data_IF_169235566062
#
_entry.id   IF_169235566062
#
_cell.length_a   1.000
_cell.length_b   1.000
_cell.length_c   1.000
_cell.angle_alpha   90.00
_cell.angle_beta   90.00
_cell.angle_gamma   90.00
#
_symmetry.space_group_name_H-M   'P 1'
#
loop_
_entity.id
_entity.type
_entity.pdbx_description
1 polymer ?
#
# COMPACT_ATOMS: atom_id res chain seq x y z
N UNK A 1 5.46 -36.65 5.16
CA UNK A 1 5.31 -35.24 4.63
C UNK A 1 4.47 -34.92 3.47
N UNK A 2 3.86 -34.34 4.03
CA UNK A 2 3.08 -33.31 2.88
C UNK A 2 3.66 -31.96 2.20
N UNK A 3 3.75 -32.03 0.76
CA UNK A 3 4.47 -31.19 0.10
C UNK A 3 3.27 -29.82 0.15
N UNK A 4 3.90 -28.68 1.02
CA UNK A 4 3.43 -27.56 1.01
C UNK A 4 3.80 -26.76 -0.75
N UNK A 5 2.49 -26.57 -0.80
CA UNK A 5 1.92 -26.42 -2.34
C UNK A 5 2.16 -24.58 -1.77
N UNK A 6 3.26 -24.02 -2.02
CA UNK A 6 3.23 -22.29 -2.12
C UNK A 6 2.53 -22.09 -3.04
N UNK A 7 1.13 -21.45 -2.77
CA UNK A 7 0.11 -21.08 -3.94
C UNK A 7 0.25 -18.90 -3.96
N UNK A 8 0.72 -18.28 -4.59
CA UNK A 8 0.81 -16.75 -4.30
C UNK A 8 -0.56 -16.11 -5.38
N UNK A 9 -1.70 -16.08 -4.56
CA UNK A 9 -2.88 -16.07 -4.98
C UNK A 9 -2.87 -14.40 -4.70
N UNK A 10 -2.91 -13.44 -5.39
CA UNK A 10 -3.57 -11.75 -5.31
C UNK A 10 -5.12 -12.16 -4.82
N UNK A 11 -5.12 -11.35 -4.00
CA UNK A 11 -7.27 -11.53 -3.68
C UNK A 11 -7.08 -10.20 -4.51
N UNK A 12 -8.60 -10.92 -5.45
CA UNK A 12 -9.46 -10.24 -6.46
C UNK A 12 -9.37 -10.27 -7.63
N UNK A 13 -8.75 -11.40 -8.38
CA UNK A 13 -8.50 -11.78 -9.31
C UNK A 13 -10.17 -12.41 -9.56
N UNK A 14 -11.10 -11.54 -10.31
CA UNK A 14 -11.88 -11.61 -11.44
C UNK A 14 -11.09 -12.27 -12.58
N UNK A 15 -11.39 -13.57 -12.69
CA UNK A 15 -11.57 -14.28 -13.92
C UNK A 15 -10.85 -13.89 -15.71
N UNK A 16 -9.77 -13.46 -15.08
CA UNK A 16 -9.31 -12.44 -16.59
C UNK A 16 -7.48 -12.28 -16.01
N UNK A 17 -6.69 -13.33 -15.62
CA UNK A 17 -5.53 -13.32 -15.62
C UNK A 17 -4.98 -13.75 -16.83
N UNK A 18 -5.00 -12.68 -17.62
CA UNK A 18 -4.56 -13.06 -18.83
C UNK A 18 -4.60 -13.76 -20.40
N UNK A 19 -5.84 -12.89 -20.53
CA UNK A 19 -6.84 -14.05 -22.01
C UNK A 19 -5.91 -13.37 -23.03
N UNK A 20 -4.77 -13.95 -23.35
CA UNK A 20 -3.72 -13.56 -24.50
C UNK A 20 -4.23 -13.35 -26.01
N UNK A 21 -5.60 -14.34 -26.17
CA UNK A 21 -6.39 -14.47 -26.96
C UNK A 21 -7.10 -13.10 -27.80
N UNK A 22 -7.34 -12.11 -27.22
CA UNK A 22 -7.66 -11.29 -27.30
C UNK A 22 -6.89 -9.69 -27.88
N UNK A 23 -5.14 -9.84 -27.62
CA UNK A 23 -4.44 -9.14 -27.41
C UNK A 23 -4.41 -9.15 -29.20
N UNK A 24 -3.74 -7.21 -29.46
CA UNK A 24 -3.19 -7.35 -30.81
C UNK A 24 -1.72 -7.57 -30.90
N UNK A 25 -1.07 -8.10 -32.38
CA UNK A 25 -0.33 -8.59 -33.02
C UNK A 25 1.36 -8.06 -31.61
N UNK A 26 0.84 -6.14 -31.72
CA UNK A 26 1.84 -5.40 -31.18
C UNK A 26 1.69 -5.81 -29.88
N UNK A 27 0.11 -5.68 -28.97
CA UNK A 27 0.54 -5.67 -28.35
C UNK A 27 1.10 -7.43 -27.23
N UNK A 28 0.91 -7.95 -28.49
CA UNK A 28 1.46 -9.51 -27.20
C UNK A 28 3.06 -9.52 -27.71
N UNK A 29 3.57 -8.69 -29.35
CA UNK A 29 4.98 -8.84 -29.23
C UNK A 29 5.82 -7.84 -28.03
N UNK A 30 5.37 -6.55 -27.24
CA UNK A 30 5.14 -5.88 -26.48
C UNK A 30 5.51 -6.58 -25.04
N UNK A 31 4.51 -7.52 -24.76
CA UNK A 31 4.33 -8.31 -23.76
C UNK A 31 5.79 -9.60 -23.73
N UNK A 32 5.40 -10.19 -24.65
CA UNK A 32 6.51 -10.94 -24.77
C UNK A 32 7.81 -10.39 -24.80
N UNK A 33 8.38 -9.65 -25.45
CA UNK A 33 9.68 -8.90 -25.18
C UNK A 33 9.75 -8.28 -23.80
N UNK A 34 8.82 -7.82 -23.06
CA UNK A 34 8.61 -7.32 -21.77
C UNK A 34 8.77 -8.79 -20.83
N UNK A 35 8.46 -9.57 -20.63
CA UNK A 35 8.42 -10.93 -19.94
C UNK A 35 9.52 -11.48 -20.14
N UNK A 36 10.14 -11.77 -21.40
CA UNK A 36 11.37 -12.21 -21.36
C UNK A 36 12.44 -11.64 -21.36
N UNK A 37 12.85 -10.47 -20.11
CA UNK A 37 14.02 -10.05 -19.28
C UNK A 37 13.88 -10.63 -17.96
N UNK A 38 15.06 -10.20 -17.62
CA UNK A 38 15.87 -11.00 -16.73
C UNK A 38 15.39 -10.46 -15.07
N UNK A 39 14.37 -9.67 -14.78
CA UNK A 39 14.06 -9.34 -13.67
C UNK A 39 12.80 -8.18 -13.67
N UNK A 40 11.77 -8.30 -12.45
CA UNK A 40 10.53 -7.68 -12.77
C UNK A 40 10.70 -6.26 -12.35
N UNK A 41 12.05 -5.79 -12.19
CA UNK A 41 12.10 -3.79 -12.20
C UNK A 41 12.84 -3.88 -13.57
N UNK A 42 13.36 -4.89 -14.35
CA UNK A 42 13.66 -4.31 -15.85
C UNK A 42 12.62 -4.75 -16.77
N UNK A 43 11.75 -5.54 -16.63
CA UNK A 43 10.13 -5.46 -17.04
C UNK A 43 8.96 -4.28 -17.00
N UNK A 44 9.29 -3.97 -15.46
CA UNK A 44 8.33 -2.47 -15.25
C UNK A 44 8.64 -1.92 -15.84
N UNK A 45 10.32 -1.45 -15.79
CA UNK A 45 10.93 -0.49 -16.34
C UNK A 45 10.68 0.12 -18.37
N UNK A 46 10.80 -1.50 -18.70
CA UNK A 46 10.36 -1.59 -19.91
C UNK A 46 8.60 -1.20 -20.37
N UNK A 47 7.94 -1.68 -19.72
CA UNK A 47 6.02 -1.51 -19.73
C UNK A 47 6.30 -0.26 -19.63
N UNK A 48 6.74 0.62 -18.51
CA UNK A 48 6.60 1.52 -18.15
C UNK A 48 7.04 2.98 -19.76
N UNK A 49 8.47 2.62 -20.05
CA UNK A 49 8.41 3.55 -21.34
C UNK A 49 8.11 3.14 -22.48
N UNK A 50 7.60 1.55 -23.06
CA UNK A 50 7.33 1.19 -24.88
C UNK A 50 6.02 1.38 -24.64
N UNK A 51 4.89 1.25 -23.72
CA UNK A 51 3.31 0.96 -23.40
C UNK A 51 2.65 2.72 -24.20
N UNK A 52 3.16 3.61 -23.59
CA UNK A 52 2.95 4.96 -23.94
C UNK A 52 3.20 5.20 -25.17
N UNK A 53 4.34 4.47 -26.27
CA UNK A 53 4.72 4.39 -27.82
C UNK A 53 3.99 3.82 -28.16
N UNK A 54 3.21 3.37 -28.30
CA UNK A 54 1.87 2.60 -29.27
C UNK A 54 1.33 3.27 -29.87
N UNK A 55 1.25 3.24 -31.11
CA UNK A 55 0.38 4.21 -31.48
C UNK A 55 -1.20 4.32 -31.32
N UNK A 56 -1.92 2.58 -31.58
CA UNK A 56 -3.15 2.52 -31.51
C UNK A 56 -3.93 2.81 -29.80
N UNK A 57 -4.85 3.36 -29.59
CA UNK A 57 -5.53 3.85 -28.31
C UNK A 57 -5.49 2.78 -28.12
N UNK A 58 -6.57 1.87 -28.60
CA UNK A 58 -6.86 -0.05 -28.00
C UNK A 58 -5.50 -0.63 -27.52
N UNK A 59 -4.25 -0.37 -28.33
CA UNK A 59 -3.36 -1.30 -28.04
C UNK A 59 -2.38 -0.76 -26.86
N UNK A 60 -2.55 0.63 -26.70
CA UNK A 60 -2.15 1.59 -24.99
C UNK A 60 -2.79 1.24 -24.11
N UNK A 61 -4.20 1.12 -24.36
CA UNK A 61 -5.44 0.57 -23.20
C UNK A 61 -4.99 -1.10 -22.85
N UNK A 62 -5.05 -1.73 -23.77
CA UNK A 62 -4.93 -3.14 -23.53
C UNK A 62 -2.95 -3.39 -22.82
N UNK A 63 -2.08 -2.54 -23.41
CA UNK A 63 -0.66 -2.73 -22.56
C UNK A 63 -1.27 -1.90 -21.17
N UNK A 64 -1.96 -1.09 -20.70
CA UNK A 64 -1.76 -0.30 -19.67
C UNK A 64 -2.79 -1.64 -18.07
N UNK A 65 -3.66 -2.25 -18.73
CA UNK A 65 -4.20 -3.38 -18.15
C UNK A 65 -3.36 -4.56 -17.79
N UNK A 66 -2.47 -4.53 -18.70
CA UNK A 66 -1.37 -6.22 -18.93
C UNK A 66 -0.62 -5.63 -17.57
N UNK A 67 0.00 -4.30 -17.80
CA UNK A 67 0.92 -3.93 -16.93
C UNK A 67 0.18 -3.54 -15.64
N UNK A 68 -1.07 -3.17 -15.28
CA UNK A 68 -1.85 -3.15 -14.09
C UNK A 68 -1.76 -4.13 -13.15
N UNK A 69 -2.32 -5.22 -14.17
CA UNK A 69 -1.94 -6.83 -13.17
C UNK A 69 -1.16 -7.33 -12.55
N UNK A 70 0.23 -7.24 -13.46
CA UNK A 70 1.57 -7.49 -13.42
C UNK A 70 2.07 -6.77 -12.57
N UNK A 71 1.60 -5.21 -12.01
CA UNK A 71 2.35 -4.71 -10.85
C UNK A 71 1.83 -5.06 -9.75
N UNK A 72 0.80 -5.81 -10.15
CA UNK A 72 -0.09 -6.31 -8.80
C UNK A 72 0.24 -7.53 -8.10
N UNK A 73 0.66 -8.44 -9.27
CA UNK A 73 1.36 -9.53 -8.58
C UNK A 73 2.35 -9.44 -8.14
N UNK A 74 3.16 -7.90 -8.10
CA UNK A 74 4.56 -7.79 -7.44
C UNK A 74 4.27 -6.91 -6.14
N UNK A 75 2.79 -6.72 -5.68
CA UNK A 75 2.59 -5.79 -4.30
C UNK A 75 2.63 -4.05 -5.16
N UNK A 76 3.04 -3.67 -6.22
CA UNK A 76 3.03 -2.45 -6.30
C UNK A 76 1.85 -1.80 -6.77
N UNK A 77 1.02 -1.86 -5.53
CA UNK A 77 -0.48 -1.59 -5.91
C UNK A 77 -0.67 -0.24 -6.47
N UNK A 78 0.17 1.01 -5.45
CA UNK A 78 -0.22 2.30 -5.90
C UNK A 78 0.38 2.65 -7.45
N UNK A 79 1.72 2.02 -8.59
CA UNK A 79 1.39 1.84 -9.63
C UNK A 79 0.72 1.43 -10.37
N UNK A 80 0.07 0.53 -9.94
CA UNK A 80 -1.06 -0.16 -10.50
C UNK A 80 -2.41 0.30 -10.78
N UNK A 81 -2.66 1.21 -9.79
CA UNK A 81 -3.68 2.47 -9.34
C UNK A 81 -2.98 3.13 -10.81
N UNK A 82 -2.29 3.98 -10.62
CA UNK A 82 -1.90 4.49 -11.93
C UNK A 82 -2.35 4.35 -13.89
N UNK A 83 -2.02 2.91 -13.77
CA UNK A 83 -1.80 2.33 -15.14
C UNK A 83 -3.55 2.11 -14.90
N UNK A 84 -4.40 1.72 -14.08
CA UNK A 84 -5.73 1.41 -14.25
C UNK A 84 -6.34 2.73 -14.43
N UNK A 85 -5.72 3.73 -14.00
CA UNK A 85 -6.43 5.10 -14.11
C UNK A 85 -5.87 5.85 -15.76
N UNK A 86 -4.96 5.30 -16.10
CA UNK A 86 -4.44 5.44 -17.63
C UNK A 86 -5.39 4.81 -18.44
N UNK A 87 -5.81 3.12 -18.39
CA UNK A 87 -6.32 2.50 -19.20
C UNK A 87 -8.24 3.10 -19.04
N UNK A 88 -8.67 3.45 -17.97
CA UNK A 88 -10.04 3.95 -17.83
C UNK A 88 -9.94 5.02 -18.42
N UNK A 89 -9.21 6.04 -18.57
CA UNK A 89 -9.19 7.42 -19.12
C UNK A 89 -9.33 6.98 -20.95
N UNK A 90 -8.40 5.81 -21.39
CA UNK A 90 -8.84 5.16 -22.45
C UNK A 90 -10.16 4.41 -22.88
N UNK A 91 -11.36 4.72 -21.88
CA UNK A 91 -11.76 3.41 -22.14
C UNK A 91 -13.56 4.71 -22.20
N UNK A 92 -14.49 3.52 -22.31
CA UNK A 92 -15.91 4.47 -22.71
C UNK A 92 -16.98 3.34 -21.37
N UNK A 93 -17.93 3.72 -21.07
CA UNK A 93 -19.33 2.94 -21.00
C UNK A 93 -18.95 1.96 -19.63
N UNK A 94 -19.19 0.94 -20.06
CA UNK A 94 -18.81 -0.14 -18.71
C UNK A 94 -17.22 -0.75 -18.81
N UNK A 95 -16.51 -0.34 -19.93
CA UNK A 95 -15.04 -1.03 -19.57
C UNK A 95 -14.72 0.20 -18.59
N UNK A 96 -14.71 1.67 -19.12
CA UNK A 96 -14.31 2.13 -17.52
C UNK A 96 -14.75 1.86 -16.10
N UNK A 97 -15.59 2.11 -16.08
CA UNK A 97 -16.38 1.16 -15.00
C UNK A 97 -15.81 0.25 -14.19
N UNK A 98 -15.50 -0.79 -15.01
CA UNK A 98 -14.37 -1.94 -14.61
C UNK A 98 -12.76 -1.44 -14.68
N UNK A 99 -12.39 -0.47 -14.89
CA UNK A 99 -11.02 -0.47 -15.03
C UNK A 99 -10.77 0.63 -13.40
N UNK A 100 -12.13 1.08 -13.66
CA UNK A 100 -11.86 2.39 -12.55
C UNK A 100 -12.05 1.35 -10.78
N UNK A 101 -13.13 0.71 -11.11
CA UNK A 101 -13.10 -0.42 -10.20
C UNK A 101 -11.78 -1.12 -9.59
N UNK A 102 -11.29 -1.49 -10.80
CA UNK A 102 -10.11 -1.97 -10.67
C UNK A 102 -8.87 -0.87 -9.73
N UNK A 103 -8.76 0.03 -10.38
CA UNK A 103 -8.14 1.73 -9.77
C UNK A 103 -8.07 1.42 -8.13
N UNK A 104 -9.42 2.08 -7.89
CA UNK A 104 -10.25 2.22 -6.36
C UNK A 104 -9.64 0.62 -5.47
N UNK A 105 -9.51 -0.55 -6.24
CA UNK A 105 -8.91 -1.71 -5.30
C UNK A 105 -7.68 -1.58 -4.90
N UNK A 106 -6.83 -1.23 -6.17
CA UNK A 106 -5.64 -0.90 -5.74
C UNK A 106 -5.19 0.23 -4.78
N UNK A 107 -5.82 1.39 -5.39
CA UNK A 107 -6.03 2.55 -4.39
C UNK A 107 -6.24 2.01 -2.48
N UNK A 108 -6.84 1.32 -2.36
CA UNK A 108 -7.94 1.16 -0.80
C UNK A 108 -6.19 -0.10 -0.73
N UNK A 109 -5.71 -1.01 -1.41
CA UNK A 109 -4.98 -1.97 -1.13
C UNK A 109 -3.51 -1.75 -0.82
N UNK A 110 -3.21 -0.10 -1.05
CA UNK A 110 -2.08 1.18 -0.90
C UNK A 110 -2.19 2.30 0.12
N UNK A 111 -3.19 1.77 0.52
CA UNK A 111 -3.66 2.92 1.53
C UNK A 111 -4.29 4.46 1.32
N UNK A 112 -4.40 4.35 0.10
CA UNK A 112 -4.63 6.18 -0.47
C UNK A 112 -6.09 6.28 -0.38
N UNK A 113 -6.32 6.06 0.71
CA UNK A 113 -7.99 6.44 0.93
C UNK A 113 -8.75 7.57 0.20
N UNK A 114 -7.80 8.61 0.62
CA UNK A 114 -8.53 9.84 -0.25
C UNK A 114 -8.83 9.68 -1.82
N UNK A 115 -7.53 9.03 -2.52
CA UNK A 115 -8.08 8.93 -3.96
C UNK A 115 -8.83 7.13 -4.28
N UNK A 116 -8.76 6.44 -3.37
CA UNK A 116 -10.16 5.53 -3.41
C UNK A 116 -11.52 6.10 -3.31
N UNK A 117 -11.80 7.19 -2.24
CA UNK A 117 -12.60 7.88 -2.19
C UNK A 117 -13.60 8.59 -3.39
N UNK A 118 -12.09 9.33 -3.89
CA UNK A 118 -12.82 9.95 -5.34
C UNK A 118 -13.03 9.23 -6.62
N UNK A 119 -11.93 8.12 -6.78
CA UNK A 119 -12.57 7.23 -7.56
C UNK A 119 -14.13 6.38 -7.65
N UNK A 120 -14.32 6.32 -5.96
CA UNK A 120 -15.52 5.41 -5.82
C UNK A 120 -17.01 6.49 -5.90
N UNK A 121 -16.62 7.88 -5.84
CA UNK A 121 -17.82 9.10 -5.58
C UNK A 121 -17.96 8.93 -7.48
N UNK A 122 -17.00 9.39 -8.01
CA UNK A 122 -16.97 9.03 -9.60
C UNK A 122 -17.97 7.75 -10.03
N UNK A 123 -17.31 7.04 -9.79
CA UNK A 123 -18.36 5.71 -10.00
C UNK A 123 -19.85 5.46 -9.57
N UNK A 124 -19.97 6.22 -8.26
CA UNK A 124 -21.17 6.01 -8.10
C UNK A 124 -22.74 6.81 -9.06
N UNK A 125 -21.64 8.26 -9.66
CA UNK A 125 -22.19 9.37 -10.53
C UNK A 125 -22.41 8.37 -11.51
N UNK A 126 -21.52 7.87 -12.07
CA UNK A 126 -21.44 6.85 -13.34
C UNK A 126 -21.98 5.07 -13.52
N UNK A 127 -22.22 4.79 -12.47
CA UNK A 127 -23.13 3.25 -12.34
C UNK A 127 -24.12 2.99 -12.44
N UNK A 128 -24.99 2.77 -13.44
CA UNK A 128 -26.58 2.19 -13.21
C UNK A 128 -27.15 2.12 -11.60
N UNK A 129 -28.04 2.61 -11.16
CA UNK A 129 -28.55 2.50 -9.97
C UNK A 129 -28.72 0.97 -9.88
N UNK A 130 -28.60 0.39 -9.01
CA UNK A 130 -29.26 -1.40 -8.77
C UNK A 130 -28.27 -2.42 -9.14
N UNK A 131 -27.39 -1.50 -10.44
CA UNK A 131 -27.15 -2.94 -10.96
C UNK A 131 -25.74 -3.44 -9.88
N UNK A 132 -25.00 -4.72 -10.74
CA UNK A 132 -24.17 -5.04 -10.06
C UNK A 132 -22.39 -4.44 -9.69
N UNK A 133 -22.28 -3.81 -10.95
CA UNK A 133 -21.57 -2.70 -10.47
C UNK A 133 -21.26 -1.93 -9.24
N UNK A 134 -22.78 -1.17 -9.71
CA UNK A 134 -23.14 -0.08 -8.55
C UNK A 134 -23.27 -0.73 -7.18
N UNK A 135 -23.63 -2.07 -6.91
CA UNK A 135 -23.13 -2.70 -5.64
C UNK A 135 -22.08 -2.93 -4.88
N UNK A 136 -21.00 -3.28 -6.21
CA UNK A 136 -19.65 -3.08 -5.90
C UNK A 136 -18.93 -1.98 -5.20
N UNK A 137 -19.62 -0.77 -5.64
CA UNK A 137 -18.70 0.45 -5.59
C UNK A 137 -19.90 0.69 -4.28
N UNK A 138 -20.52 0.24 -3.59
CA UNK A 138 -21.56 0.95 -2.15
C UNK A 138 -20.54 -0.15 -1.26
N UNK A 139 -20.41 -1.63 -1.96
CA UNK A 139 -19.79 -2.50 -0.93
C UNK A 139 -18.32 -1.88 -0.84
N UNK A 140 -17.59 -1.73 -1.49
CA UNK A 140 -16.28 -0.72 -1.32
C UNK A 140 -16.48 0.29 -0.75
N UNK A 141 -16.91 1.16 -0.43
CA UNK A 141 -17.31 2.59 -0.05
C UNK A 141 -17.45 2.19 1.15
N UNK A 142 -18.10 0.83 1.45
CA UNK A 142 -18.72 0.66 3.23
C UNK A 142 -17.33 0.06 3.76
N UNK A 143 -16.70 -0.70 2.66
CA UNK A 143 -15.38 -1.30 3.08
C UNK A 143 -14.04 -0.14 3.54
N UNK A 144 -14.04 1.02 2.68
CA UNK A 144 -13.44 2.17 3.25
C UNK A 144 -13.67 3.13 4.28
N UNK A 145 -14.99 3.34 4.46
CA UNK A 145 -15.77 3.56 5.17
C UNK A 145 -15.45 3.48 7.01
N UNK A 146 -15.50 1.97 6.85
CA UNK A 146 -14.86 0.79 8.39
C UNK A 146 -13.21 1.36 8.62
N UNK A 147 -12.47 1.30 7.65
CA UNK A 147 -11.07 1.63 7.39
C UNK A 147 -10.49 3.15 7.95
N UNK A 148 -11.62 3.83 7.47
CA UNK A 148 -11.36 5.07 7.74
C UNK A 148 -12.32 5.91 8.82
N UNK A 149 -12.87 5.07 9.82
CA UNK A 149 -13.20 5.52 10.39
C UNK A 149 -12.84 6.75 11.72
N UNK A 150 -13.50 7.74 11.72
CA UNK A 150 -12.41 8.96 12.62
C UNK A 150 -13.06 8.66 14.07
N UNK A 151 -14.77 7.66 14.24
CA UNK A 151 -15.60 7.81 15.49
C UNK A 151 -16.52 6.37 15.51
N UNK A 152 -16.51 6.23 16.69
CA UNK A 152 -17.28 5.06 16.84
C UNK A 152 -18.55 5.04 15.96
N UNK A 153 -19.14 6.45 15.79
CA UNK A 153 -20.43 6.55 15.18
C UNK A 153 -20.78 6.31 13.90
N UNK A 154 -19.13 6.79 13.23
CA UNK A 154 -19.28 6.29 11.67
C UNK A 154 -18.56 5.00 11.40
N UNK A 155 -18.13 4.41 12.09
CA UNK A 155 -17.81 3.22 12.13
C UNK A 155 -19.18 2.08 12.46
N UNK A 156 -19.79 2.33 13.40
CA UNK A 156 -21.40 1.84 14.05
C UNK A 156 -22.03 2.06 12.32
N UNK A 157 -22.30 3.17 12.00
CA UNK A 157 -23.34 3.52 10.72
C UNK A 157 -22.55 2.77 9.39
N UNK A 158 -21.13 2.70 9.44
CA UNK A 158 -20.64 1.40 8.02
C UNK A 158 -20.44 0.13 8.29
N UNK A 159 -20.66 -0.36 10.02
CA UNK A 159 -20.73 -1.37 10.02
C UNK A 159 -22.34 -1.98 9.69
N UNK A 160 -23.57 -0.98 9.79
CA UNK A 160 -25.05 -1.42 9.47
C UNK A 160 -24.77 -1.11 8.16
N UNK A 161 -24.19 -0.39 7.10
CA UNK A 161 -24.40 -0.87 5.78
C UNK A 161 -23.71 -2.24 5.37
N UNK A 162 -22.61 -2.87 6.05
CA UNK A 162 -21.99 -4.08 5.72
C UNK A 162 -23.26 -5.34 5.93
N UNK A 163 -23.84 -4.86 7.59
CA UNK A 163 -24.91 -5.91 8.15
C UNK A 163 -26.10 -6.04 6.60
N UNK A 164 -26.64 -4.78 6.50
CA UNK A 164 -27.60 -4.61 5.35
C UNK A 164 -27.59 -5.28 4.53
N UNK A 165 -26.23 -4.97 3.37
CA UNK A 165 -25.91 -5.80 2.20
C UNK A 165 -25.93 -7.30 2.40
N UNK A 166 -25.13 -7.90 3.38
CA UNK A 166 -25.21 -9.05 3.81
C UNK A 166 -26.44 -10.00 3.38
N UNK A 167 -27.55 -9.07 3.65
CA UNK A 167 -29.16 -9.04 3.94
C UNK A 167 -29.83 -9.34 2.39
N UNK A 168 -29.15 -8.13 1.60
CA UNK A 168 -30.09 -7.79 0.10
C UNK A 168 -29.34 -9.10 -0.70
N UNK A 169 -30.40 -9.23 -1.96
CA UNK A 169 -30.52 -10.29 -2.97
C UNK A 169 -29.11 -9.22 -4.04
N UNK A 170 -28.87 -7.91 -4.18
CA UNK A 170 -28.46 -7.14 -5.08
C UNK A 170 -27.12 -7.62 -5.45
N UNK A 171 -26.63 -7.91 -3.38
CA UNK A 171 -25.12 -8.22 -3.30
C UNK A 171 -24.92 -9.79 -3.17
N UNK A 172 -25.80 -10.56 -3.32
CA UNK A 172 -25.43 -12.62 -3.73
C UNK A 172 -23.74 -12.66 -4.16
N UNK A 173 -23.56 -11.70 -5.50
CA UNK A 173 -22.04 -12.10 -5.46
C UNK A 173 -20.99 -11.66 -4.43
N UNK A 174 -21.57 -10.75 -3.28
CA UNK A 174 -20.39 -10.00 -2.12
C UNK A 174 -20.97 -10.91 -0.97
N UNK A 175 -21.89 -11.89 -0.68
CA UNK A 175 -22.27 -12.44 0.86
C UNK A 175 -21.23 -13.05 1.07
N UNK A 176 -20.34 -13.75 0.56
CA UNK A 176 -19.12 -14.37 1.54
C UNK A 176 -17.89 -13.18 1.89
N UNK A 177 -17.64 -11.91 1.03
CA UNK A 177 -17.07 -10.71 2.14
C UNK A 177 -17.69 -10.24 2.77
N UNK A 178 -19.21 -10.18 2.57
CA UNK A 178 -19.53 -9.52 3.68
C UNK A 178 -19.60 -9.94 4.81
N UNK A 179 -20.27 -11.24 4.51
CA UNK A 179 -20.02 -12.55 6.31
C UNK A 179 -18.66 -12.36 6.60
N UNK A 180 -17.88 -12.51 5.90
CA UNK A 180 -15.97 -12.09 6.05
C UNK A 180 -15.67 -11.38 6.81
N UNK A 181 -16.12 -10.41 6.56
CA UNK A 181 -15.86 -8.65 7.16
C UNK A 181 -16.76 -8.79 8.66
N UNK A 182 -18.02 -8.90 8.77
CA UNK A 182 -18.41 -8.90 9.90
C UNK A 182 -17.54 -9.73 10.37
N UNK A 183 -17.41 -11.26 9.92
CA UNK A 183 -16.81 -11.83 11.18
C UNK A 183 -15.29 -11.66 11.55
N UNK A 184 -14.42 -11.19 10.68
CA UNK A 184 -13.19 -10.40 10.69
C UNK A 184 -13.03 -9.21 11.85
N UNK A 185 -14.23 -8.32 11.87
CA UNK A 185 -14.33 -7.32 13.10
C UNK A 185 -14.67 -7.66 14.17
N UNK A 186 -15.72 -8.31 14.27
CA UNK A 186 -16.54 -9.03 15.26
C UNK A 186 -16.54 -9.93 16.18
N UNK A 187 -15.53 -10.85 15.73
CA UNK A 187 -15.48 -12.32 16.14
C UNK A 187 -16.86 -13.36 16.09
N UNK A 188 -17.60 -13.17 15.33
CA UNK A 188 -19.04 -13.49 15.91
C UNK A 188 -18.92 -15.10 14.89
N UNK A 189 -19.40 -16.27 16.03
CA UNK A 189 -18.86 -17.70 15.60
C UNK A 189 -20.69 -17.99 14.67
N UNK A 190 -21.61 -17.32 15.02
CA UNK A 190 -22.82 -17.27 14.21
C UNK A 190 -22.89 -16.86 12.78
N UNK A 191 -21.76 -15.87 12.53
CA UNK A 191 -21.67 -15.37 11.19
C UNK A 191 -20.61 -16.43 10.61
N UNK A 192 -19.24 -17.15 11.38
CA UNK A 192 -18.39 -17.77 11.11
C UNK A 192 -19.34 -18.67 10.58
N UNK A 193 -20.39 -19.65 11.37
CA UNK A 193 -20.87 -21.32 11.23
C UNK A 193 -22.08 -20.27 9.42
N UNK A 194 -22.81 -19.68 9.42
CA UNK A 194 -23.42 -19.30 7.97
C UNK A 194 -22.28 -18.95 7.04
N UNK A 195 -21.34 -18.71 6.76
CA UNK A 195 -20.38 -18.78 6.32
C UNK A 195 -19.95 -19.56 5.38
N UNK A 196 -19.66 -20.66 6.44
CA UNK A 196 -19.13 -21.95 6.07
C UNK A 196 -19.94 -22.53 5.41
N UNK A 197 -20.85 -22.75 6.11
CA UNK A 197 -22.39 -23.26 5.52
C UNK A 197 -22.88 -23.11 4.25
N UNK A 198 -22.84 -21.84 3.99
CA UNK A 198 -23.58 -21.30 2.53
C UNK A 198 -22.80 -21.07 1.45
N UNK A 199 -21.45 -20.65 1.83
CA UNK A 199 -20.52 -20.53 1.07
C UNK A 199 -19.11 -21.09 0.92
N UNK A 200 -19.19 -22.90 1.47
CA UNK A 200 -18.25 -23.67 1.71
C UNK A 200 -16.78 -23.71 0.74
N UNK A 201 -17.29 -23.41 -0.55
CA UNK A 201 -16.15 -23.19 -1.83
C UNK A 201 -15.54 -21.84 -1.85
N UNK A 202 -15.90 -20.94 -1.27
CA UNK A 202 -15.20 -19.61 -1.24
C UNK A 202 -14.17 -19.33 -0.07
N UNK A 203 -13.42 -18.47 -0.73
CA UNK A 203 -11.77 -18.67 -0.29
C UNK A 203 -11.66 -17.97 1.58
N UNK A 204 -13.18 -17.27 1.51
CA UNK A 204 -13.25 -16.65 2.73
C UNK A 204 -13.80 -17.70 3.71
N UNK A 205 -14.77 -18.39 3.74
CA UNK A 205 -14.91 -20.01 4.39
C UNK A 205 -13.61 -20.64 4.39
N UNK A 206 -12.68 -20.35 3.75
CA UNK A 206 -11.21 -21.38 3.87
C UNK A 206 -10.57 -20.59 4.87
N UNK A 207 -10.43 -18.82 4.78
CA UNK A 207 -9.84 -18.54 5.47
C UNK A 207 -10.41 -18.64 6.89
N UNK A 208 -11.52 -18.40 7.33
CA UNK A 208 -12.18 -18.28 8.89
C UNK A 208 -12.01 -19.62 9.51
N UNK A 209 -11.95 -20.71 8.14
CA UNK A 209 -11.54 -22.33 8.79
C UNK A 209 -10.11 -22.49 9.35
N UNK A 210 -9.29 -21.19 9.43
CA UNK A 210 -7.77 -21.82 9.39
C UNK A 210 -6.99 -22.51 7.86
N UNK A 211 -8.05 -22.64 7.00
CA UNK A 211 -7.61 -23.92 5.87
C UNK A 211 -6.60 -22.65 4.68
N UNK A 212 -6.42 -21.37 5.17
CA UNK A 212 -5.75 -20.44 3.82
C UNK A 212 -5.32 -19.35 5.04
N UNK A 213 -4.28 -18.73 4.78
CA UNK A 213 -3.79 -17.75 5.69
C UNK A 213 -4.22 -16.70 4.48
N UNK A 214 -4.73 -15.11 5.33
CA UNK A 214 -4.84 -13.90 5.03
C UNK A 214 -3.58 -13.32 4.20
N UNK A 215 -3.32 -12.95 2.90
CA UNK A 215 -2.03 -12.17 2.63
C UNK A 215 -1.71 -10.98 3.49
N UNK A 216 -0.65 -10.44 4.23
CA UNK A 216 -0.60 -9.42 4.90
C UNK A 216 -0.75 -7.81 3.74
N UNK A 217 -1.78 -7.80 3.50
CA UNK A 217 -2.46 -6.78 2.67
C UNK A 217 -2.37 -5.36 3.74
N UNK A 218 -2.12 -4.36 3.39
CA UNK A 218 -2.13 -3.15 4.19
C UNK A 218 -3.86 -2.70 4.25
N UNK A 219 -4.93 -2.85 3.54
CA UNK A 219 -6.34 -3.14 4.03
C UNK A 219 -6.81 -4.12 4.85
N UNK A 220 -6.34 -5.29 4.78
CA UNK A 220 -7.06 -5.94 6.01
C UNK A 220 -5.67 -5.65 7.47
N UNK A 221 -4.74 -5.33 7.05
CA UNK A 221 -3.80 -5.12 8.44
C UNK A 221 -4.60 -3.59 9.10
N UNK A 222 -4.87 -2.59 8.14
CA UNK A 222 -5.99 -1.45 9.13
C UNK A 222 -7.31 -1.63 9.50
N UNK A 223 -7.66 -2.82 8.76
CA UNK A 223 -9.08 -2.75 9.00
C UNK A 223 -9.34 -3.20 10.53
N UNK A 224 -10.04 -2.51 11.09
CA UNK A 224 -10.61 -2.79 12.91
C UNK A 224 -11.00 -4.38 13.09
N UNK A 225 -10.35 -5.16 14.24
CA UNK A 225 -10.40 -5.68 14.69
C UNK A 225 -10.97 -6.03 16.28
N UNK A 226 -11.95 -6.93 16.30
CA UNK A 226 -12.32 -7.03 17.97
C UNK A 226 -10.77 -7.29 18.42
N UNK A 227 -10.44 -6.54 19.72
CA UNK A 227 -9.29 -6.49 20.54
C UNK A 227 -9.28 -8.07 21.22
N UNK A 228 -10.35 -8.31 22.09
CA UNK A 228 -10.84 -9.79 22.83
C UNK A 228 -10.02 -10.95 21.75
N UNK A 229 -10.27 -10.63 20.53
CA UNK A 229 -9.80 -12.03 19.37
C UNK A 229 -8.52 -11.81 19.01
N UNK A 230 -7.80 -10.54 18.78
CA UNK A 230 -6.79 -10.00 18.94
C UNK A 230 -5.82 -10.85 20.28
N UNK A 231 -5.95 -10.74 21.11
CA UNK A 231 -5.91 -11.60 22.70
C UNK A 231 -5.46 -12.80 22.23
N UNK A 232 -7.10 -13.32 22.03
CA UNK A 232 -7.03 -14.99 21.80
C UNK A 232 -6.11 -15.30 20.48
N UNK A 233 -5.82 -14.43 20.06
CA UNK A 233 -5.24 -15.04 18.72
C UNK A 233 -3.97 -14.81 18.74
N UNK A 234 -3.38 -14.23 20.01
CA UNK A 234 -1.79 -13.71 20.89
C UNK A 234 -1.91 -14.61 22.12
N UNK A 235 -2.75 -15.03 22.43
CA UNK A 235 -2.79 -16.13 23.31
C UNK A 235 -2.75 -17.66 23.15
N UNK A 236 -3.53 -17.49 21.95
CA UNK A 236 -3.40 -19.17 21.32
C UNK A 236 -2.31 -19.03 20.48
N UNK A 237 -1.30 -18.87 21.68
CA UNK A 237 0.27 -19.09 21.04
C UNK A 237 0.11 -21.11 21.07
N UNK A 238 0.37 -21.44 19.35
CA UNK A 238 1.15 -22.37 19.04
C UNK A 238 2.72 -22.20 20.06
N UNK A 239 3.20 -23.07 21.12
CA UNK A 239 4.42 -22.36 21.32
C UNK A 239 5.31 -22.35 20.75
N UNK A 240 5.46 -21.61 20.10
CA UNK A 240 6.85 -21.70 19.18
C UNK A 240 8.33 -21.72 20.49
N UNK A 241 8.86 -22.71 20.52
CA UNK A 241 10.04 -22.49 21.15
C UNK A 241 11.12 -21.11 20.70
N UNK A 242 11.61 -20.86 21.91
CA UNK A 242 12.64 -19.77 21.70
C UNK A 242 13.77 -19.84 20.50
N UNK A 243 13.63 -20.91 20.17
CA UNK A 243 14.56 -21.45 18.78
C UNK A 243 14.18 -21.02 17.73
N UNK A 244 12.54 -21.24 17.38
CA UNK A 244 11.62 -21.28 16.40
C UNK A 244 11.50 -19.65 16.00
N UNK A 245 11.09 -18.77 17.71
CA UNK A 245 11.42 -17.41 17.35
C UNK A 245 12.61 -16.78 16.85
N UNK A 246 13.66 -17.24 17.21
CA UNK A 246 15.15 -17.14 16.86
C UNK A 246 15.19 -17.56 15.62
N UNK A 247 14.87 -18.10 15.18
CA UNK A 247 15.04 -18.81 13.60
C UNK A 247 14.01 -18.04 12.70
N UNK A 248 12.82 -17.34 12.65
CA UNK A 248 11.78 -17.02 12.66
C UNK A 248 12.44 -15.22 12.05
N UNK A 249 12.85 -14.95 13.12
CA UNK A 249 13.60 -13.64 12.67
C UNK A 249 14.98 -13.43 12.43
N UNK A 250 15.70 -14.97 12.29
CA UNK A 250 16.71 -15.07 11.86
C UNK A 250 16.80 -14.81 10.04
N UNK A 251 15.50 -15.62 9.87
CA UNK A 251 14.68 -15.58 8.26
C UNK A 251 14.39 -14.06 8.15
N UNK A 252 13.73 -14.02 8.79
CA UNK A 252 13.44 -12.59 8.43
C UNK A 252 14.20 -11.01 8.12
N UNK A 253 15.24 -11.15 8.90
CA UNK A 253 16.62 -10.44 9.19
C UNK A 253 17.33 -11.08 7.69
N UNK A 254 17.94 -12.47 7.60
CA UNK A 254 17.99 -12.73 5.91
C UNK A 254 17.60 -12.11 4.66
N UNK A 255 15.82 -11.71 4.56
CA UNK A 255 15.43 -11.33 4.19
C UNK A 255 15.46 -9.76 4.03
N UNK A 256 16.06 -9.21 4.91
CA UNK A 256 15.89 -7.65 4.97
C UNK A 256 17.45 -7.45 4.24
N UNK A 257 18.05 -8.76 4.29
CA UNK A 257 19.75 -8.58 3.50
C UNK A 257 19.77 -9.19 2.14
N UNK A 258 19.50 -8.49 0.87
CA UNK A 258 20.10 -7.24 0.39
C UNK A 258 19.33 -7.54 -1.26
N UNK A 259 19.62 -6.51 -1.88
CA UNK A 259 20.35 -5.46 -1.70
C UNK A 259 19.48 -3.84 -2.02
N UNK A 260 18.52 -3.35 -0.93
CA UNK A 260 18.39 -2.04 -1.12
C UNK A 260 19.40 -1.30 -0.50
N UNK A 261 20.54 0.01 -1.01
CA UNK A 261 21.05 0.52 -0.58
C UNK A 261 21.69 0.62 1.08
N UNK A 262 22.77 0.35 2.01
CA UNK A 262 22.57 0.36 3.21
C UNK A 262 22.25 2.09 3.56
N UNK A 263 21.09 2.11 4.38
CA UNK A 263 21.15 2.43 5.64
C UNK A 263 21.08 1.78 6.74
N UNK A 264 22.02 1.96 7.43
CA UNK A 264 22.38 1.09 9.13
C UNK A 264 21.04 1.82 9.94
N UNK A 265 19.83 0.46 10.21
CA UNK A 265 19.35 1.45 11.15
C UNK A 265 20.37 0.61 12.78
N UNK A 266 20.87 2.35 12.92
CA UNK A 266 21.11 2.30 14.48
C UNK A 266 20.58 2.07 15.17
N UNK A 267 20.50 1.20 16.28
CA UNK A 267 19.45 1.80 17.89
C UNK A 267 19.27 3.27 17.67
N UNK A 268 18.22 3.81 17.67
CA UNK A 268 17.43 5.19 18.05
C UNK A 268 18.65 5.92 19.07
N UNK A 269 19.43 6.52 18.65
CA UNK A 269 20.55 7.14 19.06
C UNK A 269 20.38 8.78 18.70
N UNK A 270 19.29 9.00 20.11
CA UNK A 270 19.13 10.93 19.50
C UNK A 270 20.46 11.57 19.05
N UNK A 271 20.29 11.83 18.34
CA UNK A 271 21.28 13.32 17.28
C UNK A 271 21.87 14.41 18.15
N UNK A 272 23.20 14.64 18.62
CA UNK A 272 24.03 16.02 19.36
C UNK A 272 22.88 16.74 18.47
N UNK A 273 22.48 16.94 17.34
CA UNK A 273 21.73 18.09 16.72
C UNK A 273 22.38 17.46 14.59
N UNK A 274 21.97 19.46 14.54
CA UNK A 274 21.59 18.77 12.72
C UNK A 274 22.94 19.96 12.12
N UNK A 275 23.51 19.65 11.05
CA UNK A 275 24.18 20.45 10.17
C UNK A 275 23.20 20.91 8.90
N UNK A 276 23.22 22.24 8.69
CA UNK A 276 22.62 23.02 7.73
C UNK A 276 23.26 23.09 6.61
N UNK A 277 24.11 23.32 6.71
CA UNK A 277 25.06 23.61 5.75
C UNK A 277 26.68 23.11 6.09
N UNK A 278 27.41 23.68 4.96
CA UNK A 278 28.92 23.04 5.14
C UNK A 278 29.66 24.05 3.60
N UNK A 279 30.02 25.44 4.14
CA UNK A 279 30.53 26.38 3.60
C UNK A 279 31.70 26.59 3.35
N UNK A 280 32.73 27.00 2.31
CA UNK A 280 33.87 27.64 2.39
C UNK A 280 33.76 28.61 2.59
N UNK A 281 33.50 29.80 2.43
CA UNK A 281 32.76 30.79 2.67
C UNK A 281 31.93 31.27 4.45
N UNK A 282 33.02 32.12 4.83
CA UNK A 282 32.36 32.80 6.33
C UNK A 282 30.89 33.09 6.30
N UNK A 283 30.92 33.96 4.99
CA UNK A 283 30.04 35.12 4.94
C UNK A 283 29.13 34.29 4.32
N UNK A 284 28.58 33.36 4.03
CA UNK A 284 27.74 32.23 3.39
C UNK A 284 26.67 31.67 4.54
N UNK A 285 27.79 31.38 5.63
CA UNK A 285 27.18 30.34 6.96
C UNK A 285 27.13 31.67 7.71
N UNK A 286 27.51 32.76 7.70
CA UNK A 286 26.58 33.91 8.70
C UNK A 286 24.89 34.76 8.45
N UNK A 287 25.14 34.28 6.68
CA UNK A 287 23.90 34.99 6.33
C UNK A 287 22.61 33.82 6.70
N UNK A 288 22.84 32.35 6.86
CA UNK A 288 22.21 31.67 6.88
C UNK A 288 21.95 31.51 8.47
N UNK A 289 23.13 31.92 9.24
CA UNK A 289 22.89 32.18 11.00
C UNK A 289 21.93 32.75 11.13
N UNK A 290 21.90 34.20 10.76
CA UNK A 290 21.04 35.33 11.18
C UNK A 290 19.60 34.59 10.42
N UNK A 291 19.27 34.03 9.25
CA UNK A 291 17.81 33.49 8.64
C UNK A 291 17.45 32.48 10.44
N UNK A 292 18.18 31.48 10.64
CA UNK A 292 17.69 30.61 11.66
C UNK A 292 17.47 31.40 13.00
N UNK A 293 18.49 31.90 13.43
CA UNK A 293 18.12 32.94 14.32
C UNK A 293 16.59 33.56 14.41
N UNK A 294 16.52 34.33 13.61
CA UNK A 294 15.21 35.43 13.17
C UNK A 294 14.00 34.36 13.11
N UNK A 295 14.21 33.11 12.61
CA UNK A 295 13.30 31.95 12.35
C UNK A 295 12.89 31.34 13.73
N UNK A 296 13.64 31.69 15.02
CA UNK A 296 14.07 31.10 16.40
C UNK A 296 14.80 29.81 16.43
N UNK A 297 15.16 29.36 15.84
CA UNK A 297 16.32 28.59 15.76
C UNK A 297 17.80 28.55 16.71
N UNK A 298 18.13 27.88 17.63
CA UNK A 298 19.31 27.79 18.18
C UNK A 298 20.53 27.29 17.54
N UNK A 299 21.28 28.40 16.42
CA UNK A 299 22.08 27.84 15.69
C UNK A 299 23.71 28.58 15.74
N UNK A 300 24.50 28.10 15.53
CA UNK A 300 26.18 28.35 15.33
C UNK A 300 26.91 27.79 14.18
N UNK A 301 28.15 28.68 14.30
CA UNK A 301 28.82 27.86 13.32
C UNK A 301 30.48 27.54 13.37
N UNK A 302 30.89 26.64 12.96
CA UNK A 302 32.02 25.61 13.90
C UNK A 302 33.10 25.90 12.74
N UNK A 303 34.39 25.90 12.81
CA UNK A 303 35.15 25.80 11.98
C UNK A 303 35.74 24.17 11.81
N UNK A 304 35.65 23.76 10.59
CA UNK A 304 35.94 22.21 10.13
C UNK A 304 37.37 22.88 9.20
N UNK A 305 38.73 22.02 9.50
CA UNK A 305 39.78 21.93 8.88
C UNK A 305 39.88 20.28 8.36
N UNK A 306 39.88 20.33 6.89
CA UNK A 306 40.10 18.78 6.29
C UNK A 306 41.59 18.54 6.05
N UNK A 307 41.87 17.24 5.97
CA UNK A 307 43.18 16.91 5.72
C UNK A 307 43.88 17.47 4.97
N UNK A 308 43.29 18.16 3.22
CA UNK A 308 43.83 19.12 2.49
C UNK A 308 44.22 20.28 3.31
N UNK A 309 44.09 20.85 4.42
CA UNK A 309 44.08 22.03 4.88
C UNK A 309 42.89 23.31 4.79
N UNK A 310 41.92 22.93 3.69
CA UNK A 310 40.90 24.01 3.78
C UNK A 310 40.34 24.00 4.68
N UNK A 311 39.72 24.99 5.49
CA UNK A 311 38.70 25.36 6.54
C UNK A 311 37.65 25.64 5.57
N UNK A 312 36.37 24.49 6.43
CA UNK A 312 35.06 25.20 6.09
C UNK A 312 34.27 25.65 7.27
N UNK A 313 33.09 26.13 7.34
CA UNK A 313 32.30 26.78 8.18
C UNK A 313 31.05 26.07 7.74
N UNK A 314 31.06 24.95 8.81
CA UNK A 314 29.74 24.06 9.05
C UNK A 314 28.66 24.86 10.11
N UNK A 315 27.36 24.86 9.78
CA UNK A 315 26.25 25.78 10.62
C UNK A 315 25.28 24.29 10.98
N UNK A 316 25.71 25.04 12.38
CA UNK A 316 25.11 23.31 13.45
C UNK A 316 23.64 23.90 14.40
N UNK A 317 22.65 23.20 14.42
CA UNK A 317 21.59 23.91 15.48
C UNK A 317 21.98 22.28 16.55
N UNK A 318 21.73 22.69 17.78
CA UNK A 318 21.70 21.42 18.53
C UNK A 318 19.80 20.52 18.57
N UNK A 319 20.31 19.51 18.99
CA UNK A 319 18.92 18.89 19.27
C UNK A 319 18.57 19.06 20.41
N UNK A 320 17.29 19.51 20.61
CA UNK A 320 16.43 18.83 21.73
C UNK A 320 16.46 17.79 22.73
N UNK A 321 16.32 17.96 24.22
CA UNK A 321 16.20 17.02 25.25
C UNK A 321 14.61 15.59 24.69
N UNK A 322 13.57 16.62 23.84
CA UNK A 322 12.53 15.92 23.28
C UNK A 322 12.51 15.06 21.68
N UNK A 323 14.14 15.54 20.86
CA UNK A 323 14.14 15.17 19.13
C UNK A 323 13.34 15.68 18.32
N UNK A 324 13.00 17.05 18.82
CA UNK A 324 11.88 17.91 18.37
C UNK A 324 12.71 18.55 17.16
N UNK A 325 14.01 19.21 17.03
CA UNK A 325 13.96 20.38 16.19
C UNK A 325 14.91 19.49 14.78
N UNK A 326 14.93 18.58 14.65
CA UNK A 326 15.15 17.95 13.37
C UNK A 326 13.48 18.20 13.01
N UNK A 327 12.85 17.62 13.33
CA UNK A 327 11.48 18.18 11.94
C UNK A 327 10.56 19.67 12.38
N UNK A 328 11.23 20.29 13.06
CA UNK A 328 10.86 21.51 13.19
C UNK A 328 11.54 22.37 12.12
N UNK A 329 13.15 22.06 11.84
CA UNK A 329 14.03 22.37 10.95
C UNK A 329 13.26 21.99 9.59
N UNK A 330 12.88 20.88 9.31
CA UNK A 330 12.06 20.38 8.01
C UNK A 330 10.95 20.88 7.94
N UNK A 331 10.20 21.17 8.95
CA UNK A 331 8.75 21.95 8.24
C UNK A 331 9.44 23.50 8.07
N UNK A 332 10.18 23.54 8.27
CA UNK A 332 10.30 25.16 8.27
C UNK A 332 11.29 25.38 7.01
N UNK A 333 11.85 24.72 5.84
CA UNK A 333 12.21 24.02 5.06
C UNK A 333 13.82 23.98 4.20
N UNK A 334 14.29 23.42 5.69
CA UNK A 334 15.80 23.33 5.33
C UNK A 334 15.77 21.86 5.55
N UNK A 335 17.06 21.54 4.64
CA UNK A 335 17.79 20.43 4.94
C UNK A 335 18.59 20.22 5.90
N UNK A 336 18.61 18.94 6.53
CA UNK A 336 19.32 18.67 7.79
C UNK A 336 20.17 17.57 7.63
N UNK A 337 21.08 17.42 8.01
CA UNK A 337 22.13 16.34 7.80
C UNK A 337 22.86 16.15 9.84
N UNK A 338 21.85 14.38 10.46
CA UNK A 338 21.76 14.84 11.41
C UNK A 338 23.33 14.33 11.94
N UNK A 339 23.91 14.88 13.22
CA UNK A 339 24.82 14.01 13.38
C UNK A 339 24.68 13.71 15.18
N UNK A 340 25.54 12.47 15.47
CA UNK A 340 25.18 11.67 16.54
C UNK A 340 26.65 11.94 17.42
#
# INVERSE_FOLDING_TARGET
MKPIIFFLFAFFLNGTVFAQSGYSPAVKKLINSGLSLASAEKTIAYFSQEIPKLSAVQDRKSGFLFFANYLRLYGKNEEALLRYKEAAFLSEGKERIKHLLDAAQSAMASDKTEEAHEILQELSDICTAGSADHSKVLLYQALLDIQTAANAEEFSAALQKIQAYASKKSFAAYHSILLFTLWWINGDAAVKEKLVKQFPKSMEAAAVSGSVDISPSVFWYLMPRNPDMIKKFLSETTTYTDSQYTQARAIAEKFRETPATKQEEAAISIPKGYQLGFFKDKANAEKLLTELQKKGFTAKIQKETRASGTIYYQLFTPEDAKGSIGLKLKAAGYETFPIF
#
